data_IF_622192405287
#
_entry.id   IF_622192405287
#
_cell.length_a   1.000
_cell.length_b   1.000
_cell.length_c   1.000
_cell.angle_alpha   90.00
_cell.angle_beta   90.00
_cell.angle_gamma   90.00
#
_symmetry.space_group_name_H-M   'P 1'
#
loop_
_entity.id
_entity.type
_entity.pdbx_description
1 polymer ?
#
# COMPACT_ATOMS: atom_id res chain seq x y z
N UNK A 1 -18.36 61.11 15.09
CA UNK A 1 -18.94 60.45 15.22
C UNK A 1 -18.54 59.56 14.14
N UNK A 2 -17.89 58.26 14.60
CA UNK A 2 -17.35 57.79 13.22
C UNK A 2 -17.80 56.04 13.49
N UNK A 3 -18.92 55.37 12.82
CA UNK A 3 -18.49 54.18 13.06
C UNK A 3 -17.54 53.02 12.22
N UNK A 4 -17.07 52.44 12.94
CA UNK A 4 -15.73 51.55 12.80
C UNK A 4 -16.69 50.32 12.25
N UNK A 5 -17.52 50.13 10.86
CA UNK A 5 -17.49 48.52 10.54
C UNK A 5 -16.33 47.99 10.58
N UNK A 6 -16.37 46.59 11.67
CA UNK A 6 -15.03 45.75 11.51
C UNK A 6 -16.21 44.84 10.78
N UNK A 7 -15.51 44.53 9.46
CA UNK A 7 -15.31 43.43 8.78
C UNK A 7 -14.67 41.90 9.26
N UNK A 8 -15.14 41.41 10.23
CA UNK A 8 -14.95 40.21 10.38
C UNK A 8 -15.26 39.13 9.35
N UNK A 9 -14.13 39.12 8.46
CA UNK A 9 -14.21 38.16 7.23
C UNK A 9 -13.66 36.66 8.21
N UNK A 10 -14.82 35.77 8.02
CA UNK A 10 -14.50 34.49 8.36
C UNK A 10 -13.67 33.96 7.00
N UNK A 11 -12.72 34.02 7.59
CA UNK A 11 -11.61 32.94 6.12
C UNK A 11 -12.11 31.70 6.49
N UNK A 12 -13.28 31.28 6.30
CA UNK A 12 -13.32 29.82 6.01
C UNK A 12 -12.56 28.72 5.81
N UNK A 13 -11.80 28.61 6.24
CA UNK A 13 -10.38 27.53 5.84
C UNK A 13 -11.02 26.29 5.26
N UNK A 14 -11.57 26.34 3.62
CA UNK A 14 -12.22 24.97 3.50
C UNK A 14 -11.11 24.78 2.92
N UNK A 15 -10.42 23.33 3.75
CA UNK A 15 -9.51 22.67 3.06
C UNK A 15 -9.84 21.78 1.85
N UNK A 16 -9.39 22.36 0.76
CA UNK A 16 -9.60 22.15 -0.62
C UNK A 16 -9.13 20.54 -0.69
N UNK A 17 -10.11 19.48 -0.75
CA UNK A 17 -9.87 18.25 -0.59
C UNK A 17 -9.47 18.31 -2.28
N UNK A 18 -8.12 17.42 -2.36
CA UNK A 18 -7.63 17.08 -3.56
C UNK A 18 -7.95 15.59 -3.92
N UNK A 19 -9.26 15.20 -4.99
CA UNK A 19 -10.00 13.92 -5.48
C UNK A 19 -8.91 14.21 -6.72
N UNK A 20 -7.90 13.53 -6.99
CA UNK A 20 -6.99 13.20 -8.47
C UNK A 20 -7.60 12.00 -8.90
N UNK A 21 -8.15 11.92 -10.18
CA UNK A 21 -7.85 10.87 -10.95
C UNK A 21 -7.29 9.85 -11.33
N UNK A 22 -6.06 9.94 -10.96
CA UNK A 22 -4.87 9.02 -10.41
C UNK A 22 -3.73 9.22 -9.82
N UNK A 23 -3.21 8.02 -9.12
CA UNK A 23 -2.19 8.49 -8.40
C UNK A 23 -0.83 9.05 -9.09
N UNK A 24 -0.67 8.74 -10.37
CA UNK A 24 0.54 9.19 -11.34
C UNK A 24 0.78 10.78 -11.04
N UNK A 25 -1.02 11.46 -10.85
CA UNK A 25 -0.77 12.84 -10.92
C UNK A 25 -0.38 13.37 -9.31
N UNK A 26 0.12 12.36 -8.86
CA UNK A 26 0.26 13.59 -7.11
C UNK A 26 1.90 13.82 -7.74
N UNK A 27 1.75 14.88 -7.72
CA UNK A 27 3.58 15.84 -7.55
C UNK A 27 3.83 14.81 -6.19
N UNK A 28 5.66 14.95 -6.41
CA UNK A 28 6.65 15.08 -6.20
C UNK A 28 6.59 15.10 -4.72
N UNK A 29 6.66 16.62 -4.82
CA UNK A 29 6.27 16.98 -3.42
C UNK A 29 5.33 16.90 -2.25
N UNK A 30 4.30 16.54 -2.58
CA UNK A 30 2.94 16.17 -2.03
C UNK A 30 3.60 14.64 -1.61
N UNK A 31 4.45 13.92 -2.62
CA UNK A 31 4.57 12.72 -2.17
C UNK A 31 5.98 12.67 -0.67
N UNK A 32 6.81 13.76 -0.82
CA UNK A 32 7.70 14.00 0.34
C UNK A 32 7.19 14.23 1.95
N UNK A 33 5.89 14.64 1.79
CA UNK A 33 5.03 14.61 3.16
C UNK A 33 5.42 13.58 3.55
N UNK A 34 5.77 12.64 2.81
CA UNK A 34 5.23 11.27 3.44
C UNK A 34 7.10 10.73 3.67
N UNK A 35 7.44 11.73 4.50
CA UNK A 35 8.48 10.83 5.13
C UNK A 35 8.51 9.40 5.80
N UNK A 36 9.28 8.38 5.86
CA UNK A 36 8.88 7.59 6.66
C UNK A 36 8.48 7.44 8.28
N UNK A 37 9.41 8.47 8.78
CA UNK A 37 8.56 8.93 10.26
C UNK A 37 7.29 9.72 10.22
N UNK A 38 7.11 10.41 9.38
CA UNK A 38 5.66 10.86 8.89
C UNK A 38 4.70 9.99 7.95
N UNK A 39 5.04 8.45 7.74
CA UNK A 39 3.83 7.64 7.34
C UNK A 39 2.85 7.23 8.46
N UNK A 40 1.95 8.04 7.50
CA UNK A 40 0.27 8.94 8.68
C UNK A 40 -0.52 7.56 8.05
N UNK A 41 -1.36 7.30 8.53
CA UNK A 41 -2.35 5.69 8.66
C UNK A 41 -2.70 6.09 7.71
N UNK A 42 -2.94 5.39 6.30
CA UNK A 42 -3.40 5.63 5.47
C UNK A 42 -4.68 4.75 4.48
N UNK A 43 -6.15 4.85 4.02
CA UNK A 43 -6.81 3.76 3.59
C UNK A 43 -6.29 3.42 2.21
N UNK A 44 -7.01 2.27 2.19
CA UNK A 44 -6.89 1.64 0.45
C UNK A 44 -8.33 1.09 0.03
N UNK A 45 -9.18 1.08 -0.58
CA UNK A 45 -10.38 0.53 -1.00
C UNK A 45 -9.83 0.06 -2.43
N UNK A 46 -9.85 -2.18 -1.81
CA UNK A 46 -9.75 -2.50 -3.29
C UNK A 46 -10.97 -3.08 -4.03
N UNK A 47 -10.96 -2.95 -5.66
CA UNK A 47 -12.10 -3.46 -5.58
C UNK A 47 -11.53 -4.62 -6.87
N UNK A 48 -11.77 -5.53 -6.83
CA UNK A 48 -11.37 -6.79 -7.32
C UNK A 48 -12.24 -7.11 -8.56
N UNK A 49 -11.35 -6.92 -9.99
CA UNK A 49 -12.19 -6.80 -11.35
C UNK A 49 -12.12 -8.05 -11.53
N UNK A 50 -11.29 -9.04 -11.52
CA UNK A 50 -11.49 -10.12 -11.59
C UNK A 50 -12.01 -11.74 -10.98
N UNK A 51 -13.07 -11.02 -10.25
CA UNK A 51 -13.29 -11.96 -9.13
C UNK A 51 -13.49 -13.21 -9.05
N UNK A 52 -14.73 -13.84 -10.39
CA UNK A 52 -14.13 -15.74 -10.27
C UNK A 52 -12.94 -16.11 -10.38
N UNK A 53 -12.01 -15.37 -10.96
CA UNK A 53 -10.76 -15.62 -11.40
C UNK A 53 -9.56 -15.74 -10.02
N UNK A 54 -10.20 -14.80 -9.39
CA UNK A 54 -9.62 -14.56 -7.96
C UNK A 54 -9.90 -15.73 -6.74
N UNK A 55 -11.23 -16.22 -6.85
CA UNK A 55 -11.89 -17.21 -6.10
C UNK A 55 -11.17 -18.72 -6.79
N UNK A 56 -11.09 -19.04 -8.04
CA UNK A 56 -10.74 -20.24 -8.59
C UNK A 56 -10.05 -20.41 -7.90
N UNK A 57 -8.51 -19.19 -8.60
CA UNK A 57 -6.97 -19.66 -7.81
C UNK A 57 -6.83 -19.61 -6.38
N UNK A 58 -7.85 -19.29 -5.77
CA UNK A 58 -7.28 -19.43 -4.22
C UNK A 58 -8.41 -20.72 -3.94
N UNK A 59 -8.80 -21.62 -4.86
CA UNK A 59 -9.68 -22.68 -4.29
C UNK A 59 -8.62 -23.97 -4.62
N UNK A 60 -8.09 -23.79 -6.06
CA UNK A 60 -7.01 -24.78 -6.76
C UNK A 60 -5.62 -24.62 -5.53
N UNK A 61 -5.44 -23.26 -4.80
CA UNK A 61 -4.30 -23.36 -4.11
C UNK A 61 -4.33 -23.71 -3.03
N UNK A 62 -5.81 -23.91 -2.71
CA UNK A 62 -5.98 -24.45 -0.99
C UNK A 62 -5.80 -25.88 -1.38
N UNK A 63 -6.45 -26.74 -2.66
CA UNK A 63 -6.26 -28.04 -2.63
C UNK A 63 -5.02 -28.41 -2.82
N UNK A 64 -4.08 -27.74 -3.46
CA UNK A 64 -2.76 -27.89 -3.66
C UNK A 64 -2.35 -28.17 -2.58
N UNK A 65 -2.41 -27.02 -1.57
CA UNK A 65 -1.22 -27.03 -0.75
C UNK A 65 -1.45 -27.87 0.25
N UNK A 66 -2.92 -28.68 0.83
CA UNK A 66 -2.92 -30.19 1.17
C UNK A 66 -1.73 -30.87 1.18
N UNK A 67 -1.59 -30.96 -0.19
CA UNK A 67 -0.65 -31.96 -1.05
C UNK A 67 0.59 -31.60 -0.93
N UNK A 68 0.87 -30.40 -1.26
CA UNK A 68 2.41 -29.66 -1.27
C UNK A 68 3.01 -29.29 0.06
N UNK A 69 2.33 -28.96 0.57
CA UNK A 69 2.08 -28.51 2.24
C UNK A 69 2.67 -26.80 1.91
N UNK A 70 2.88 -26.20 0.56
CA UNK A 70 3.27 -24.80 0.54
C UNK A 70 2.33 -24.29 -0.62
N UNK A 71 2.30 -22.89 -0.98
CA UNK A 71 1.10 -22.37 -1.57
C UNK A 71 2.02 -22.05 -2.93
N UNK A 72 1.90 -22.38 -4.12
CA UNK A 72 2.61 -22.18 -5.57
C UNK A 72 2.26 -21.88 -6.42
N UNK A 73 1.10 -21.02 -6.03
CA UNK A 73 0.50 -20.38 -6.96
C UNK A 73 0.69 -18.82 -7.84
N UNK A 74 1.32 -18.91 -8.96
CA UNK A 74 1.83 -17.23 -9.13
C UNK A 74 0.69 -16.26 -9.76
N UNK A 75 -0.61 -17.07 -10.03
CA UNK A 75 -1.32 -15.95 -11.14
C UNK A 75 -1.97 -15.00 -10.67
N UNK A 76 -1.88 -13.64 -11.23
CA UNK A 76 -2.29 -12.70 -10.70
C UNK A 76 -3.85 -12.44 -11.34
N UNK A 77 -4.32 -11.27 -10.63
CA UNK A 77 -5.51 -11.21 -11.17
C UNK A 77 -5.85 -9.21 -11.20
N UNK A 78 -6.81 -8.98 -11.77
CA UNK A 78 -7.13 -7.18 -12.41
C UNK A 78 -8.23 -6.91 -10.99
N UNK A 79 -7.07 -5.40 -10.90
CA UNK A 79 -8.08 -5.03 -9.96
C UNK A 79 -7.83 -3.30 -9.79
N UNK A 80 -8.48 -2.57 -9.17
CA UNK A 80 -8.42 -0.73 -8.77
C UNK A 80 -8.36 -0.92 -7.01
N UNK A 81 -7.18 -0.10 -7.14
CA UNK A 81 -6.73 0.26 -5.37
C UNK A 81 -7.40 1.83 -5.50
N UNK A 82 -8.26 2.30 -4.57
CA UNK A 82 -8.20 3.31 -4.03
C UNK A 82 -7.65 4.24 -2.80
N UNK A 83 -6.61 5.01 -3.15
CA UNK A 83 -5.68 5.50 -1.94
C UNK A 83 -6.76 6.49 -1.38
N UNK A 84 -6.48 6.78 0.03
CA UNK A 84 -7.04 7.72 0.54
C UNK A 84 -5.98 8.20 1.79
N UNK A 85 -5.70 8.96 1.90
CA UNK A 85 -4.18 9.87 2.70
C UNK A 85 -4.97 11.20 2.82
N UNK A 86 -4.63 10.77 4.22
CA UNK A 86 -4.68 12.01 5.61
C UNK A 86 -6.42 13.24 5.08
N UNK A 87 -7.13 12.29 4.57
CA UNK A 87 -8.32 12.52 4.79
C UNK A 87 -8.65 14.16 3.26
N UNK A 88 -7.55 14.50 3.39
CA UNK A 88 -7.23 15.17 1.88
C UNK A 88 -6.84 14.48 0.55
N UNK A 89 -6.28 13.52 0.40
CA UNK A 89 -5.67 13.02 -0.80
C UNK A 89 -6.36 12.19 -1.14
N UNK A 90 -6.98 11.90 -2.16
CA UNK A 90 -7.68 10.37 -2.46
C UNK A 90 -7.75 10.13 -4.53
N UNK A 91 -6.89 9.12 -4.61
CA UNK A 91 -6.51 8.81 -6.18
C UNK A 91 -6.76 7.07 -6.15
N UNK A 92 -6.78 7.31 -7.59
CA UNK A 92 -6.99 5.72 -7.91
C UNK A 92 -5.63 5.01 -8.60
N UNK A 93 -5.53 3.96 -8.58
CA UNK A 93 -4.41 2.88 -9.17
C UNK A 93 -5.15 1.59 -9.46
N UNK A 94 -4.73 1.52 -11.33
CA UNK A 94 -4.95 0.01 -11.38
C UNK A 94 -3.68 -0.96 -11.10
N UNK A 95 -4.04 -1.79 -10.54
CA UNK A 95 -3.23 -2.78 -9.63
C UNK A 95 -3.35 -4.40 -10.47
N UNK A 96 -2.26 -5.48 -11.10
CA UNK A 96 -2.62 -6.73 -10.81
C UNK A 96 -2.08 -7.10 -9.44
N UNK A 97 -2.51 -8.05 -8.54
CA UNK A 97 -2.41 -8.65 -7.58
C UNK A 97 -2.45 -9.63 -7.61
N UNK A 98 -1.52 -10.57 -6.30
CA UNK A 98 -2.03 -12.04 -6.38
C UNK A 98 -1.61 -12.36 -4.59
N UNK A 99 -2.11 -13.53 -3.80
CA UNK A 99 -1.82 -13.23 -2.75
C UNK A 99 0.25 -14.45 -2.71
N UNK A 100 0.47 -13.23 -1.61
CA UNK A 100 1.90 -13.24 -1.32
C UNK A 100 2.25 -14.29 -0.36
N UNK A 101 3.32 -15.20 0.18
CA UNK A 101 3.82 -16.00 0.63
C UNK A 101 3.33 -17.39 0.21
N UNK A 102 4.44 -18.10 0.46
CA UNK A 102 4.23 -19.55 0.51
C UNK A 102 3.82 -20.53 1.41
N UNK A 103 3.88 -20.08 2.77
CA UNK A 103 3.87 -20.59 3.88
C UNK A 103 2.16 -20.09 3.99
N UNK A 104 1.57 -21.13 5.60
CA UNK A 104 -0.24 -20.73 5.56
C UNK A 104 -0.29 -19.61 6.78
N UNK A 105 0.55 -19.01 6.56
CA UNK A 105 0.47 -18.02 7.67
C UNK A 105 -0.08 -16.76 7.21
N UNK A 106 0.87 -16.67 5.87
CA UNK A 106 0.42 -16.01 5.20
C UNK A 106 -1.50 -15.58 4.19
N UNK A 107 -2.03 -16.89 4.45
CA UNK A 107 -3.19 -17.42 4.37
C UNK A 107 -3.98 -17.56 5.36
N UNK A 108 -3.72 -18.17 6.68
CA UNK A 108 -4.88 -17.74 7.87
C UNK A 108 -5.59 -16.44 8.43
N UNK A 109 -6.53 -17.17 9.02
CA UNK A 109 -7.50 -16.00 9.42
C UNK A 109 -7.93 -15.41 8.33
N UNK A 110 -8.95 -14.14 9.25
CA UNK A 110 -10.47 -13.69 8.84
C UNK A 110 -9.76 -12.94 7.47
N UNK A 111 -10.29 -12.71 6.28
CA UNK A 111 -9.99 -11.78 5.31
C UNK A 111 -9.40 -12.19 4.00
N UNK A 112 -8.74 -11.33 3.19
CA UNK A 112 -8.00 -11.53 2.03
C UNK A 112 -6.43 -11.94 2.68
N UNK A 113 -6.09 -13.15 2.30
CA UNK A 113 -4.61 -13.26 2.59
C UNK A 113 -3.33 -11.67 2.03
N UNK A 114 -2.47 -12.04 2.73
CA UNK A 114 -1.27 -11.03 2.37
C UNK A 114 -1.25 -11.68 0.55
N UNK A 115 -1.11 -9.91 0.34
CA UNK A 115 -0.83 -9.81 -1.26
C UNK A 115 0.54 -8.69 -1.57
N UNK A 116 0.58 -9.53 -2.71
CA UNK A 116 2.03 -8.77 -3.55
C UNK A 116 1.21 -7.98 -5.15
N UNK A 117 1.08 -6.99 -4.71
CA UNK A 117 0.43 -6.05 -5.54
C UNK A 117 1.53 -5.42 -6.58
N UNK A 118 1.16 -5.06 -7.79
CA UNK A 118 1.88 -4.27 -8.82
C UNK A 118 0.84 -3.38 -9.74
N UNK A 119 1.98 -2.36 -9.63
CA UNK A 119 0.74 -1.11 -10.08
C UNK A 119 0.98 -1.45 -11.92
N UNK A 120 0.02 -0.76 -12.53
CA UNK A 120 -0.19 -1.07 -13.86
C UNK A 120 -0.24 0.36 -14.53
N UNK A 121 -0.69 0.95 -14.37
CA UNK A 121 -0.96 2.92 -14.51
C UNK A 121 -0.40 3.77 -14.01
N UNK A 122 0.97 3.92 -13.28
CA UNK A 122 1.41 5.26 -12.54
C UNK A 122 1.93 4.37 -11.11
N UNK A 123 2.59 5.14 -9.88
CA UNK A 123 2.72 4.44 -8.78
C UNK A 123 2.28 5.54 -7.56
N UNK A 124 2.19 4.86 -6.42
CA UNK A 124 1.89 5.58 -5.10
C UNK A 124 3.07 5.99 -4.55
N UNK A 125 3.48 7.45 -4.56
CA UNK A 125 4.57 8.08 -3.74
C UNK A 125 6.14 7.09 -4.31
N UNK A 126 6.00 6.79 -5.55
CA UNK A 126 6.96 6.49 -6.56
C UNK A 126 7.13 4.79 -6.43
N UNK A 127 6.15 4.53 -5.61
CA UNK A 127 6.12 2.77 -5.44
C UNK A 127 5.49 1.85 -6.01
N UNK A 128 6.18 1.65 -7.73
CA UNK A 128 4.69 0.55 -8.15
C UNK A 128 4.83 -0.63 -7.93
N UNK A 129 5.76 -1.26 -7.22
CA UNK A 129 5.83 -2.90 -6.84
C UNK A 129 5.62 -2.81 -4.90
N UNK A 130 4.72 -3.19 -4.33
CA UNK A 130 4.52 -3.09 -2.76
C UNK A 130 3.52 -4.75 -2.61
N UNK A 131 3.87 -4.81 -1.15
CA UNK A 131 3.23 -6.18 -0.54
C UNK A 131 2.28 -5.56 0.60
N UNK A 132 1.09 -5.93 0.58
CA UNK A 132 0.09 -6.06 1.88
C UNK A 132 0.36 -7.23 2.93
N UNK A 133 0.97 -6.98 3.90
CA UNK A 133 0.91 -8.15 4.34
C UNK A 133 -0.11 -7.96 5.73
N UNK A 134 -0.37 -9.26 5.88
CA UNK A 134 -1.32 -9.53 7.14
C UNK A 134 -0.09 -9.28 8.64
N UNK A 135 -0.74 -8.63 9.29
CA UNK A 135 -0.02 -8.03 10.81
C UNK A 135 0.67 -9.13 11.40
N UNK A 136 -0.05 -10.42 11.56
CA UNK A 136 0.29 -11.55 12.38
C UNK A 136 1.56 -12.22 11.72
N UNK A 137 1.97 -12.08 10.61
CA UNK A 137 3.14 -12.81 9.69
C UNK A 137 4.29 -12.12 10.23
N UNK A 138 4.20 -10.50 10.71
CA UNK A 138 5.68 -9.40 10.81
C UNK A 138 5.51 -9.15 12.22
N UNK A 139 4.65 -10.04 13.21
CA UNK A 139 4.76 -9.68 14.71
C UNK A 139 4.19 -8.00 14.98
N UNK A 140 3.11 -7.86 14.39
CA UNK A 140 2.20 -6.73 14.07
C UNK A 140 3.12 -5.41 13.29
N UNK A 141 3.74 -4.47 14.53
CA UNK A 141 3.92 -2.98 13.84
C UNK A 141 5.62 -2.94 14.50
N UNK A 142 6.36 -4.79 14.71
CA UNK A 142 7.68 -5.12 14.69
C UNK A 142 8.19 -4.23 13.01
N UNK A 143 7.72 -4.93 12.49
CA UNK A 143 8.26 -4.49 10.90
C UNK A 143 8.29 -2.97 10.53
N UNK A 144 7.29 -2.09 10.63
CA UNK A 144 7.02 -0.75 10.68
C UNK A 144 8.26 -0.27 11.76
N UNK A 145 8.32 -0.76 12.86
CA UNK A 145 9.66 0.01 14.04
C UNK A 145 10.83 -0.34 13.07
N UNK A 146 11.17 -1.73 13.15
CA UNK A 146 12.04 -2.16 12.27
C UNK A 146 12.79 -1.29 11.02
N UNK A 147 12.23 -1.22 10.09
CA UNK A 147 12.05 -0.40 8.80
C UNK A 147 12.47 0.99 9.04
N UNK A 148 11.84 1.71 9.97
CA UNK A 148 11.60 3.16 10.41
C UNK A 148 13.17 3.09 11.31
N UNK A 149 13.72 2.58 11.88
CA UNK A 149 14.81 2.23 12.95
C UNK A 149 15.93 2.43 11.54
N UNK A 150 16.01 1.37 10.65
CA UNK A 150 17.01 1.04 9.57
C UNK A 150 16.90 2.56 8.80
N UNK A 151 16.36 3.16 8.29
CA UNK A 151 16.12 3.95 7.47
C UNK A 151 16.44 5.54 8.36
N UNK A 152 16.41 5.75 9.94
CA UNK A 152 17.15 6.63 10.72
C UNK A 152 18.20 6.23 10.71
N UNK A 153 18.94 5.35 10.70
CA UNK A 153 20.25 4.89 11.17
C UNK A 153 20.98 5.11 9.57
N UNK A 154 20.22 5.39 8.53
CA UNK A 154 20.82 5.56 6.73
C UNK A 154 20.88 4.41 6.37
N UNK A 155 20.36 3.29 6.98
CA UNK A 155 20.24 2.13 5.99
C UNK A 155 19.02 2.04 4.82
N UNK A 156 19.84 1.31 3.90
CA UNK A 156 18.62 1.30 2.53
C UNK A 156 17.55 0.22 3.43
N UNK A 157 16.70 0.56 3.67
CA UNK A 157 15.06 0.19 4.37
C UNK A 157 13.93 0.13 3.49
N UNK A 158 12.70 -0.51 2.66
CA UNK A 158 11.70 -0.17 2.27
C UNK A 158 10.78 0.52 3.39
N UNK A 159 10.17 1.27 2.38
CA UNK A 159 8.96 2.42 3.46
C UNK A 159 7.70 0.73 3.49
N UNK A 160 7.66 1.24 4.76
CA UNK A 160 6.63 0.61 5.38
C UNK A 160 5.37 1.59 6.53
N UNK A 161 4.14 0.96 6.41
CA UNK A 161 2.96 1.76 6.92
C UNK A 161 2.00 0.62 7.69
N UNK A 162 1.28 0.96 8.47
CA UNK A 162 -0.10 0.65 9.29
C UNK A 162 -1.17 0.85 8.21
N UNK A 163 -1.63 0.27 6.94
CA UNK A 163 -2.80 0.52 6.12
C UNK A 163 -4.65 -0.04 6.47
N UNK A 164 -5.36 0.68 6.34
CA UNK A 164 -6.57 -0.24 6.74
C UNK A 164 -7.12 -0.31 5.36
N UNK A 165 -7.02 -1.60 5.22
CA UNK A 165 -7.34 -2.36 3.53
C UNK A 165 -9.60 -2.48 3.56
N UNK A 166 -9.80 -1.60 2.77
CA UNK A 166 -10.95 -2.08 2.23
C UNK A 166 -11.48 -2.63 1.43
N UNK A 167 -12.15 -4.47 1.47
CA UNK A 167 -12.16 -4.98 -0.06
C UNK A 167 -13.66 -5.59 0.41
N UNK A 168 -14.25 -5.46 -0.99
CA UNK A 168 -15.94 -6.26 -1.01
C UNK A 168 -16.74 -5.94 0.72
N UNK A 169 -16.96 -6.47 1.34
CA UNK A 169 -17.81 -6.43 2.42
C UNK A 169 -16.81 -6.22 4.17
N UNK A 170 -15.48 -5.69 4.04
CA UNK A 170 -14.96 -6.07 4.88
C UNK A 170 -13.58 -4.93 5.05
N UNK A 171 -13.22 -4.83 6.62
CA UNK A 171 -11.94 -3.49 6.71
C UNK A 171 -11.03 -4.47 7.37
N UNK A 172 -9.63 -4.37 7.01
CA UNK A 172 -8.97 -5.23 8.28
C UNK A 172 -7.68 -4.55 7.75
N UNK A 173 -6.53 -4.09 9.00
CA UNK A 173 -5.48 -3.83 8.98
C UNK A 173 -4.11 -4.30 8.29
N UNK A 174 -3.17 -4.19 7.85
CA UNK A 174 -2.60 -4.82 7.00
C UNK A 174 -1.51 -3.31 6.99
N UNK A 175 -0.15 -4.56 6.96
CA UNK A 175 1.15 -3.59 6.64
C UNK A 175 2.00 -3.12 5.14
N UNK A 176 1.23 -2.21 4.32
CA UNK A 176 1.94 -1.69 3.14
C UNK A 176 3.32 -1.54 3.39
N UNK A 177 4.26 -2.62 2.80
CA UNK A 177 5.71 -2.33 2.48
C UNK A 177 5.65 -2.20 0.74
N UNK A 178 6.72 -1.60 1.32
CA UNK A 178 7.78 -1.19 -0.58
C UNK A 178 8.25 -2.84 -1.18
N UNK A 179 7.92 -3.00 -2.04
CA UNK A 179 9.29 -4.12 -2.57
C UNK A 179 10.47 -3.46 -2.89
N UNK A 180 11.16 -4.30 -2.39
CA UNK A 180 12.58 -3.99 -3.03
C UNK A 180 13.05 -4.39 -4.82
N UNK A 181 12.50 -3.45 -5.64
CA UNK A 181 12.97 -3.41 -7.13
C UNK A 181 14.02 -2.61 -7.16
N UNK A 182 13.77 -2.41 -8.62
CA UNK A 182 14.77 -1.49 -9.45
C UNK A 182 14.48 0.12 -8.88
N UNK A 183 13.32 0.19 -9.18
CA UNK A 183 12.66 1.63 -8.40
C UNK A 183 12.51 2.21 -7.16
N UNK A 184 12.86 1.36 -6.46
CA UNK A 184 12.91 1.31 -5.08
C UNK A 184 14.84 1.76 -4.97
N UNK A 185 16.06 1.39 -5.63
CA UNK A 185 16.51 1.76 -5.36
C UNK A 185 17.05 3.85 -6.43
N UNK A 186 16.38 3.44 -7.23
CA UNK A 186 16.24 4.57 -8.17
C UNK A 186 15.72 5.71 -7.18
N UNK A 187 14.38 5.45 -6.25
CA UNK A 187 13.75 6.48 -5.26
C UNK A 187 14.84 6.82 -4.45
N UNK A 188 15.49 5.77 -4.03
CA UNK A 188 16.66 6.09 -2.56
C UNK A 188 18.01 6.30 -3.61
N UNK A 189 17.81 6.98 -4.25
CA UNK A 189 19.23 7.80 -5.26
C UNK A 189 20.27 6.71 -5.13
N UNK A 190 19.92 5.43 -5.51
CA UNK A 190 21.59 4.39 -5.66
C UNK A 190 21.13 3.95 -7.51
N UNK A 191 22.46 3.53 -7.69
CA UNK A 191 22.55 2.97 -8.95
C UNK A 191 22.25 1.66 -8.78
N UNK A 192 21.21 1.17 -10.21
CA UNK A 192 20.93 0.13 -10.68
C UNK A 192 21.86 -1.01 -10.29
N UNK A 193 21.97 -1.84 -9.74
CA UNK A 193 22.40 -3.13 -9.07
C UNK A 193 21.75 -4.43 -9.25
N UNK A 194 22.69 -5.36 -8.85
CA UNK A 194 21.74 -6.82 -9.23
C UNK A 194 21.07 -6.45 -7.20
N UNK A 195 20.05 -7.44 -6.46
CA UNK A 195 19.54 -7.55 -6.01
C UNK A 195 19.62 -8.97 -5.06
N UNK A 196 20.25 -8.86 -4.35
CA UNK A 196 20.42 -10.56 -3.65
C UNK A 196 19.24 -10.22 -2.41
N UNK A 197 18.30 -11.34 -2.52
CA UNK A 197 17.57 -11.66 -1.58
C UNK A 197 18.48 -12.77 -0.50
N UNK A 198 18.19 -12.88 0.73
CA UNK A 198 19.15 -14.01 1.68
C UNK A 198 18.29 -15.20 2.22
#
# INVERSE_FOLDING_TARGET
FYSLNSEFGLLSNFKKKIEVSSCAELNYEEAQIIHPSNFQKFNIDLKIKERRKWIRINLEDAIKSREVGSFTNRRRVLGTMTFKINSKIKCNLNVSFRAHGDQVDHRQGKGLPSLNVKALDGHIFGITDFILLKPEVRKYDNEIFATALLQEMNFLAPRTASVKLKYNFGTQKYIFQEKIVKEFLENSGKREGPIYEG
#
